data_IF_097173319579
#
_entry.id   IF_097173319579
#
_cell.length_a   1.000
_cell.length_b   1.000
_cell.length_c   1.000
_cell.angle_alpha   90.00
_cell.angle_beta   90.00
_cell.angle_gamma   90.00
#
_symmetry.space_group_name_H-M   'P 1'
#
loop_
_entity.id
_entity.type
_entity.pdbx_description
1 polymer ?
#
# COMPACT_ATOMS: atom_id res chain seq x y z
N UNK A 1 32.71 48.63 39.46
CA UNK A 1 31.37 47.34 38.66
C UNK A 1 30.17 48.51 38.24
N UNK A 2 30.73 48.98 36.96
CA UNK A 2 29.67 49.62 36.45
C UNK A 2 28.52 49.29 35.63
N UNK A 3 27.30 48.81 36.71
CA UNK A 3 26.16 47.88 35.91
C UNK A 3 25.66 48.93 34.84
N UNK A 4 26.06 48.67 33.71
CA UNK A 4 25.26 49.45 32.28
C UNK A 4 23.75 49.89 32.54
N UNK A 5 23.37 51.02 32.49
CA UNK A 5 22.34 51.96 32.80
C UNK A 5 21.96 52.07 31.58
N UNK A 6 21.99 51.59 30.68
CA UNK A 6 21.56 51.94 29.22
C UNK A 6 20.80 50.29 28.59
N UNK A 7 20.67 49.62 29.70
CA UNK A 7 19.55 48.26 29.51
C UNK A 7 18.56 48.54 29.67
N UNK A 8 18.16 49.41 30.82
CA UNK A 8 16.95 49.89 31.44
C UNK A 8 16.38 51.35 30.33
N UNK A 9 16.56 51.65 30.33
CA UNK A 9 16.21 52.38 28.76
C UNK A 9 15.42 51.47 27.40
N UNK A 10 16.19 50.68 27.32
CA UNK A 10 15.36 49.65 26.36
C UNK A 10 14.09 49.24 26.05
N UNK A 11 13.61 48.70 27.12
CA UNK A 11 12.34 48.55 28.13
C UNK A 11 11.30 49.43 28.65
N UNK A 12 12.04 50.88 28.00
CA UNK A 12 11.34 52.08 28.92
C UNK A 12 10.00 52.29 28.40
N UNK A 13 8.80 52.52 29.00
CA UNK A 13 7.34 52.95 28.61
C UNK A 13 7.27 54.09 27.73
N UNK A 14 8.95 54.70 27.58
CA UNK A 14 8.72 56.12 26.83
C UNK A 14 9.69 55.73 25.26
N UNK A 15 10.04 54.37 25.01
CA UNK A 15 10.51 54.26 24.18
C UNK A 15 9.99 53.85 22.92
N UNK A 16 9.62 54.88 21.63
CA UNK A 16 8.67 54.48 20.80
C UNK A 16 9.44 53.50 19.81
N UNK A 17 10.25 52.49 19.56
CA UNK A 17 10.90 51.70 19.35
C UNK A 17 10.84 50.48 19.59
N UNK A 18 10.69 50.66 20.95
CA UNK A 18 10.04 49.21 21.79
C UNK A 18 8.79 48.93 21.31
N UNK A 19 8.06 50.21 21.71
CA UNK A 19 6.57 49.77 21.81
C UNK A 19 6.02 49.37 20.18
N UNK A 20 7.05 50.21 18.96
CA UNK A 20 6.71 49.57 17.45
C UNK A 20 7.16 48.00 17.72
N UNK A 21 7.97 47.68 18.38
CA UNK A 21 8.60 46.22 18.12
C UNK A 21 7.83 45.39 19.05
N UNK A 22 6.81 45.58 19.99
CA UNK A 22 5.90 45.11 20.99
C UNK A 22 4.70 44.83 19.67
N UNK A 23 3.83 46.09 18.87
CA UNK A 23 3.18 45.92 18.21
C UNK A 23 3.52 45.31 17.04
N UNK A 24 4.13 45.30 16.47
CA UNK A 24 4.77 44.23 15.03
C UNK A 24 4.55 42.98 15.49
N UNK A 25 5.07 42.49 16.99
CA UNK A 25 5.14 41.35 17.30
C UNK A 25 3.71 40.54 17.94
N UNK A 26 2.68 41.45 18.16
CA UNK A 26 1.80 41.52 18.30
C UNK A 26 1.10 40.77 16.45
N UNK A 27 1.00 41.91 16.13
CA UNK A 27 0.92 41.95 14.53
C UNK A 27 0.85 40.02 13.95
N UNK A 28 2.26 39.90 14.43
CA UNK A 28 2.88 38.57 13.65
C UNK A 28 2.24 37.87 14.89
N UNK A 29 2.04 37.82 16.25
CA UNK A 29 1.14 36.45 16.55
C UNK A 29 -0.35 36.35 16.04
N UNK A 30 -1.24 37.61 16.12
CA UNK A 30 -2.46 36.90 15.24
C UNK A 30 -2.10 36.46 14.09
N UNK A 31 -1.16 37.07 13.24
CA UNK A 31 -1.35 36.44 11.59
C UNK A 31 -0.78 35.22 11.89
N UNK A 32 0.37 34.33 12.59
CA UNK A 32 0.60 33.11 13.01
C UNK A 32 -0.88 32.51 13.41
N UNK A 33 -1.71 32.79 14.13
CA UNK A 33 -2.82 32.37 14.73
C UNK A 33 -4.01 31.90 13.91
N UNK A 34 -4.00 33.25 13.37
CA UNK A 34 -4.85 32.74 11.96
C UNK A 34 -4.75 31.55 11.12
N UNK A 35 -3.15 31.76 10.53
CA UNK A 35 -2.73 31.09 10.00
C UNK A 35 -2.71 28.92 10.09
N UNK A 36 -2.61 29.01 11.63
CA UNK A 36 -2.82 27.61 12.49
C UNK A 36 -4.46 27.28 12.31
N UNK A 37 -5.43 28.70 12.37
CA UNK A 37 -6.43 28.98 12.45
C UNK A 37 -6.55 27.80 11.16
N UNK A 38 -6.34 28.37 9.97
CA UNK A 38 -6.70 28.14 8.28
C UNK A 38 -6.25 26.76 8.26
N UNK A 39 -5.02 26.93 8.65
CA UNK A 39 -4.53 25.49 7.97
C UNK A 39 -5.21 24.23 8.58
N UNK A 40 -5.71 24.49 9.77
CA UNK A 40 -6.70 23.09 10.85
C UNK A 40 -7.53 23.07 10.24
N UNK A 41 -8.71 23.80 9.16
CA UNK A 41 -9.67 23.95 8.26
C UNK A 41 -9.46 23.24 7.29
N UNK A 42 -8.67 23.77 6.08
CA UNK A 42 -7.76 23.60 4.95
C UNK A 42 -7.40 22.08 4.92
N UNK A 43 -7.06 21.10 6.43
CA UNK A 43 -6.85 20.07 6.32
C UNK A 43 -7.84 19.31 6.73
N UNK A 44 -8.82 19.72 7.32
CA UNK A 44 -10.10 19.21 7.51
C UNK A 44 -11.08 18.95 6.19
N UNK A 45 -10.58 19.92 5.92
CA UNK A 45 -11.49 20.27 4.17
C UNK A 45 -11.04 19.07 3.22
N UNK A 46 -9.83 19.10 3.13
CA UNK A 46 -9.23 17.80 2.53
C UNK A 46 -9.38 16.52 3.10
N UNK A 47 -9.71 16.16 4.25
CA UNK A 47 -10.01 15.00 4.66
C UNK A 47 -11.54 14.71 4.23
N UNK A 48 -12.43 15.54 4.54
CA UNK A 48 -14.00 15.25 4.20
C UNK A 48 -13.86 15.15 2.23
N UNK A 49 -13.47 16.07 1.88
CA UNK A 49 -13.21 15.98 0.52
C UNK A 49 -12.77 14.10 0.08
N UNK A 50 -11.47 13.84 0.02
CA UNK A 50 -10.86 12.76 0.30
C UNK A 50 -11.92 11.42 0.52
N UNK A 51 -12.96 11.43 1.66
CA UNK A 51 -13.87 10.64 2.37
C UNK A 51 -14.84 10.93 1.24
N UNK A 52 -15.56 11.70 0.55
CA UNK A 52 -16.31 12.07 -0.20
C UNK A 52 -16.37 11.29 -1.37
N UNK A 53 -14.93 11.54 -2.02
CA UNK A 53 -14.85 10.76 -2.87
C UNK A 53 -13.90 9.39 -3.09
N UNK A 54 -13.82 9.18 -2.16
CA UNK A 54 -14.10 7.59 -1.49
C UNK A 54 -15.13 6.52 -1.71
N UNK A 55 -16.43 7.52 -1.32
CA UNK A 55 -17.73 7.52 -0.70
C UNK A 55 -18.10 7.49 -2.14
N UNK A 56 -17.99 8.51 -3.14
CA UNK A 56 -18.62 8.23 -4.55
C UNK A 56 -17.76 7.19 -5.48
N UNK A 57 -16.93 5.98 -5.10
CA UNK A 57 -16.39 4.87 -5.99
C UNK A 57 -16.99 4.50 -6.10
N UNK A 58 -17.40 3.14 -7.34
CA UNK A 58 -17.93 2.51 -7.96
C UNK A 58 -17.68 1.13 -7.15
N UNK A 59 -16.47 1.00 -6.06
CA UNK A 59 -16.04 0.28 -5.45
C UNK A 59 -16.99 0.04 -4.09
N UNK A 60 -16.64 1.55 -3.14
CA UNK A 60 -17.65 2.01 -2.18
C UNK A 60 -19.11 1.61 -2.38
N UNK A 61 -19.66 1.75 -3.44
CA UNK A 61 -21.04 1.96 -3.91
C UNK A 61 -21.43 0.41 -4.11
N UNK A 62 -20.85 -0.57 -4.55
CA UNK A 62 -20.55 -1.69 -4.57
C UNK A 62 -20.69 -3.05 -3.33
N UNK A 63 -19.42 -1.90 -2.14
CA UNK A 63 -19.32 -2.56 -0.98
C UNK A 63 -20.59 -2.50 0.11
N UNK A 64 -21.77 -0.81 -0.35
CA UNK A 64 -22.71 -0.90 0.52
C UNK A 64 -23.87 -1.79 0.06
N UNK A 65 -23.79 -2.07 -1.12
CA UNK A 65 -24.74 -3.05 -1.56
C UNK A 65 -24.58 -4.49 -0.50
N UNK A 66 -23.72 -4.97 -1.10
CA UNK A 66 -23.06 -6.25 -0.08
C UNK A 66 -23.55 -6.14 1.07
N UNK A 67 -23.15 -4.77 1.87
CA UNK A 67 -23.24 -4.68 3.35
C UNK A 67 -25.32 -4.96 3.58
N UNK A 68 -25.94 -4.11 3.02
CA UNK A 68 -27.21 -3.96 2.86
C UNK A 68 -27.65 -5.11 3.05
N UNK A 69 -27.54 -6.16 1.59
CA UNK A 69 -28.02 -7.46 1.53
C UNK A 69 -27.84 -8.14 2.80
N UNK A 70 -27.09 -8.21 3.30
CA UNK A 70 -26.29 -8.83 4.70
C UNK A 70 -27.17 -8.39 5.85
N UNK A 71 -28.01 -7.01 5.83
CA UNK A 71 -28.69 -6.44 6.66
C UNK A 71 -30.47 -6.84 6.26
N UNK A 72 -30.58 -6.84 5.48
CA UNK A 72 -31.82 -7.61 5.15
C UNK A 72 -32.26 -9.46 5.15
N UNK A 73 -31.48 -9.81 5.50
CA UNK A 73 -31.30 -11.53 5.60
C UNK A 73 -31.31 -11.55 7.14
N UNK A 74 -32.46 -11.98 7.56
CA UNK A 74 -32.90 -12.35 9.06
C UNK A 74 -32.64 -13.62 9.67
N UNK A 75 -32.31 -14.47 8.44
CA UNK A 75 -31.61 -15.82 8.50
C UNK A 75 -30.25 -15.83 8.11
N UNK A 76 -29.69 -15.68 8.75
CA UNK A 76 -27.98 -15.72 8.35
C UNK A 76 -27.12 -17.17 7.69
N UNK A 77 -27.91 -17.81 7.63
CA UNK A 77 -27.82 -18.98 6.63
C UNK A 77 -26.85 -19.17 5.42
N UNK A 78 -27.24 -17.88 4.78
CA UNK A 78 -26.18 -18.12 3.49
C UNK A 78 -25.15 -17.21 3.40
N UNK A 79 -23.47 -17.83 3.04
CA UNK A 79 -22.96 -17.16 2.83
C UNK A 79 -22.50 -15.90 1.86
N UNK A 80 -21.70 -14.88 1.84
CA UNK A 80 -21.41 -13.75 0.95
C UNK A 80 -21.09 -14.88 0.24
N UNK A 81 -21.58 -14.44 -1.34
CA UNK A 81 -21.20 -15.20 -2.50
C UNK A 81 -19.78 -14.70 -2.88
N UNK A 82 -19.22 -15.23 -2.72
CA UNK A 82 -17.45 -14.45 -2.78
C UNK A 82 -17.16 -14.57 -4.47
N UNK A 83 -18.00 -15.37 -4.83
CA UNK A 83 -17.53 -15.19 -6.31
C UNK A 83 -18.14 -14.54 -7.19
N UNK A 84 -19.46 -13.84 -7.03
CA UNK A 84 -20.10 -12.80 -7.71
C UNK A 84 -19.53 -11.50 -7.04
N UNK A 85 -19.17 -11.46 -5.79
CA UNK A 85 -18.86 -10.29 -5.26
C UNK A 85 -17.07 -10.33 -5.91
N UNK A 86 -16.45 -10.93 -6.13
CA UNK A 86 -14.81 -10.94 -7.03
C UNK A 86 -15.11 -10.49 -8.23
N UNK A 87 -16.39 -10.70 -8.88
CA UNK A 87 -16.62 -10.72 -10.26
C UNK A 87 -16.54 -9.35 -10.60
N UNK A 88 -18.22 -8.59 -9.88
CA UNK A 88 -18.07 -7.73 -9.42
C UNK A 88 -16.70 -6.66 -9.55
N UNK A 89 -16.14 -6.94 -8.28
CA UNK A 89 -15.14 -6.29 -7.97
C UNK A 89 -13.82 -5.87 -9.60
N UNK A 90 -13.55 -7.25 -10.04
CA UNK A 90 -13.05 -7.30 -11.27
C UNK A 90 -13.33 -6.43 -12.20
N UNK A 91 -14.57 -6.57 -12.26
CA UNK A 91 -15.20 -5.47 -13.43
C UNK A 91 -14.84 -4.20 -13.14
N UNK A 92 -15.17 -3.46 -12.24
CA UNK A 92 -15.09 -1.97 -11.89
C UNK A 92 -13.46 -1.92 -11.91
N UNK A 93 -12.49 -2.55 -11.35
CA UNK A 93 -11.46 -2.48 -11.49
C UNK A 93 -10.77 -2.21 -12.61
N UNK A 94 -11.12 -3.56 -13.62
CA UNK A 94 -10.75 -3.22 -15.01
C UNK A 94 -11.37 -2.20 -16.34
N UNK A 95 -12.47 -1.87 -15.65
CA UNK A 95 -13.16 -0.17 -16.15
C UNK A 95 -12.24 1.04 -15.64
N UNK A 96 -11.80 0.73 -13.89
CA UNK A 96 -11.22 1.97 -13.88
C UNK A 96 -10.15 2.15 -14.54
N UNK A 97 -9.20 0.87 -14.71
CA UNK A 97 -7.65 0.96 -15.05
C UNK A 97 -7.78 1.00 -16.98
N UNK A 98 -8.91 0.76 -17.66
CA UNK A 98 -9.29 0.89 -18.69
C UNK A 98 -9.56 2.69 -19.07
N UNK A 99 -10.09 3.52 -18.16
CA UNK A 99 -9.92 4.97 -18.22
C UNK A 99 -8.61 5.59 -17.91
N UNK A 100 -8.04 4.84 -16.86
CA UNK A 100 -6.81 5.61 -16.54
C UNK A 100 -5.35 5.39 -17.01
N UNK A 101 -5.19 4.65 -18.44
CA UNK A 101 -4.43 4.18 -19.24
C UNK A 101 -3.12 3.38 -18.53
N UNK A 102 -3.40 3.24 -16.99
CA UNK A 102 -2.19 2.40 -16.38
C UNK A 102 -1.46 1.30 -16.39
N UNK A 103 -0.78 0.87 -17.29
CA UNK A 103 -0.20 0.23 -18.04
C UNK A 103 -0.22 -1.31 -16.96
N UNK A 104 -0.98 -1.93 -17.13
CA UNK A 104 -1.55 -3.22 -16.17
C UNK A 104 0.46 -3.65 -15.89
N UNK A 105 1.46 -3.58 -14.81
CA UNK A 105 2.08 -4.52 -14.83
C UNK A 105 2.29 -5.62 -14.76
N UNK A 106 2.38 -6.03 -16.06
CA UNK A 106 2.47 -7.98 -16.44
C UNK A 106 3.47 -8.58 -15.66
N UNK A 107 3.32 -9.00 -14.73
CA UNK A 107 4.50 -9.49 -14.21
C UNK A 107 5.20 -10.53 -14.73
N UNK A 108 6.21 -10.00 -15.35
CA UNK A 108 7.15 -11.03 -16.51
C UNK A 108 7.66 -12.10 -16.25
N UNK A 109 6.82 -13.10 -16.71
CA UNK A 109 7.41 -14.84 -16.24
C UNK A 109 8.85 -14.56 -16.03
N UNK A 110 9.07 -15.79 -15.97
CA UNK A 110 10.77 -15.79 -15.48
C UNK A 110 10.90 -16.21 -17.00
N UNK A 111 12.46 -15.94 -17.41
CA UNK A 111 12.58 -16.44 -19.05
C UNK A 111 12.99 -17.58 -18.82
N UNK A 112 12.39 -18.32 -20.44
CA UNK A 112 12.75 -19.76 -20.38
C UNK A 112 14.09 -20.60 -19.78
N UNK A 113 15.08 -19.66 -20.15
CA UNK A 113 16.83 -20.23 -19.86
C UNK A 113 16.22 -19.89 -18.11
N UNK A 114 16.12 -19.52 -17.45
CA UNK A 114 16.38 -19.66 -16.26
C UNK A 114 15.23 -20.57 -15.91
N UNK A 115 14.52 -20.77 -16.14
CA UNK A 115 13.20 -21.97 -15.56
C UNK A 115 13.65 -23.58 -16.34
N UNK A 116 14.59 -23.67 -17.45
CA UNK A 116 15.14 -24.84 -17.97
C UNK A 116 16.59 -25.66 -16.79
N UNK A 117 17.44 -24.42 -16.01
CA UNK A 117 18.07 -24.50 -14.99
C UNK A 117 17.41 -25.10 -13.55
N UNK A 118 16.58 -24.43 -13.44
CA UNK A 118 16.16 -24.83 -12.11
C UNK A 118 15.13 -25.77 -12.15
N UNK A 119 14.08 -26.05 -13.65
CA UNK A 119 14.09 -27.36 -13.98
C UNK A 119 15.13 -28.91 -13.79
N UNK A 120 15.71 -28.52 -14.42
CA UNK A 120 17.47 -29.53 -14.38
C UNK A 120 17.45 -30.29 -13.08
N UNK A 121 17.83 -29.17 -11.96
CA UNK A 121 17.78 -29.28 -10.56
C UNK A 121 16.71 -30.21 -10.08
N UNK A 122 15.47 -29.73 -10.72
CA UNK A 122 14.07 -30.28 -9.82
C UNK A 122 14.19 -31.87 -10.34
N UNK A 123 14.55 -31.87 -11.41
CA UNK A 123 14.53 -33.17 -12.39
C UNK A 123 15.15 -34.38 -11.69
N UNK A 124 16.68 -33.60 -11.53
CA UNK A 124 17.68 -34.39 -10.71
C UNK A 124 17.47 -34.95 -9.40
N UNK A 125 16.23 -34.03 -9.00
CA UNK A 125 16.03 -34.14 -7.28
C UNK A 125 14.51 -34.60 -7.35
N UNK A 126 13.98 -35.16 -7.97
CA UNK A 126 12.10 -35.34 -7.90
C UNK A 126 12.06 -36.71 -7.18
N UNK A 127 12.58 -36.77 -6.28
CA UNK A 127 12.45 -37.65 -5.15
C UNK A 127 12.29 -36.81 -3.70
N UNK A 128 13.29 -35.79 -3.39
CA UNK A 128 13.41 -35.06 -2.47
C UNK A 128 14.30 -33.65 -3.05
N UNK A 129 13.09 -32.48 -3.47
CA UNK A 129 12.94 -31.29 -4.08
C UNK A 129 13.48 -30.26 -3.15
N UNK A 130 14.20 -30.40 -2.46
CA UNK A 130 14.42 -29.62 -1.22
C UNK A 130 15.79 -29.36 -1.48
N UNK A 131 16.24 -27.80 -2.41
CA UNK A 131 17.40 -27.63 -2.63
C UNK A 131 17.89 -27.38 -1.14
N UNK A 132 19.51 -27.61 -0.24
CA UNK A 132 19.90 -26.86 0.97
C UNK A 132 20.66 -25.27 0.31
N UNK A 133 21.10 -24.57 1.58
CA UNK A 133 21.27 -23.48 1.24
C UNK A 133 22.72 -23.47 0.58
N UNK A 134 23.57 -24.48 0.25
CA UNK A 134 24.58 -23.93 -1.10
C UNK A 134 24.08 -24.52 -2.21
N UNK A 135 23.05 -25.18 -2.44
CA UNK A 135 22.48 -25.22 -4.09
C UNK A 135 21.52 -24.40 -4.28
N UNK A 136 21.02 -23.56 -3.36
CA UNK A 136 19.84 -22.60 -3.80
C UNK A 136 21.18 -21.22 -3.66
N UNK A 137 22.44 -21.37 -3.15
CA UNK A 137 23.53 -20.31 -3.79
C UNK A 137 24.21 -19.89 -5.28
N UNK A 138 24.43 -21.63 -5.49
CA UNK A 138 24.34 -21.90 -7.09
C UNK A 138 23.42 -21.52 -8.04
N UNK A 139 22.32 -21.76 -7.87
CA UNK A 139 21.58 -21.76 -8.19
C UNK A 139 21.09 -20.34 -8.88
N UNK A 140 21.19 -19.56 -7.53
CA UNK A 140 21.43 -17.60 -7.54
C UNK A 140 22.17 -17.22 -8.83
N UNK A 141 23.88 -17.49 -8.98
CA UNK A 141 24.88 -17.65 -9.56
C UNK A 141 24.66 -17.95 -11.24
N UNK A 142 23.96 -19.06 -11.61
CA UNK A 142 23.65 -19.52 -12.72
C UNK A 142 22.35 -18.88 -12.89
N UNK A 143 21.62 -18.95 -12.77
CA UNK A 143 20.31 -18.18 -12.58
C UNK A 143 20.10 -16.75 -12.78
N UNK A 144 21.04 -16.09 -12.17
CA UNK A 144 21.09 -14.82 -12.04
C UNK A 144 20.11 -13.73 -11.14
N UNK A 145 19.14 -14.68 -10.76
CA UNK A 145 18.10 -14.57 -9.51
C UNK A 145 18.46 -14.30 -7.85
N UNK A 146 17.31 -13.90 -7.59
CA UNK A 146 17.62 -13.43 -6.00
C UNK A 146 17.10 -14.71 -5.22
N UNK A 147 17.90 -15.09 -4.28
CA UNK A 147 17.40 -16.17 -3.15
C UNK A 147 16.12 -16.62 -2.92
N UNK A 148 15.67 -15.61 -2.80
CA UNK A 148 13.82 -14.88 -2.27
C UNK A 148 12.90 -15.57 -3.65
N UNK A 149 13.41 -15.58 -5.07
CA UNK A 149 13.23 -16.06 -6.05
C UNK A 149 12.85 -17.29 -6.39
N UNK A 150 14.68 -17.89 -6.25
CA UNK A 150 14.36 -19.58 -6.05
C UNK A 150 13.69 -20.47 -5.34
N UNK A 151 13.80 -19.77 -3.92
CA UNK A 151 13.36 -20.15 -2.48
C UNK A 151 11.53 -20.23 -3.28
N UNK A 152 10.81 -19.02 -3.63
CA UNK A 152 9.89 -19.37 -3.93
C UNK A 152 9.36 -20.34 -5.14
N UNK A 153 10.25 -20.00 -6.14
CA UNK A 153 10.00 -21.22 -7.04
C UNK A 153 10.45 -22.59 -7.13
N UNK A 154 10.74 -23.31 -6.02
CA UNK A 154 10.73 -24.70 -5.61
C UNK A 154 9.38 -24.74 -4.74
N UNK A 155 8.98 -23.95 -3.92
CA UNK A 155 7.46 -24.17 -3.32
C UNK A 155 6.60 -23.88 -3.81
N UNK A 156 6.73 -23.21 -4.84
CA UNK A 156 5.60 -23.21 -6.17
C UNK A 156 5.50 -24.60 -7.07
N UNK A 157 6.93 -24.72 -7.73
CA UNK A 157 6.84 -25.98 -8.52
C UNK A 157 6.69 -27.65 -7.60
N UNK A 158 6.49 -27.72 -6.44
CA UNK A 158 6.30 -28.68 -5.53
C UNK A 158 5.40 -28.66 -5.82
N UNK A 159 4.58 -27.68 -5.18
CA UNK A 159 2.73 -27.46 -5.28
C UNK A 159 2.16 -27.71 -6.01
N UNK A 160 2.61 -27.39 -7.73
CA UNK A 160 2.02 -27.86 -8.99
C UNK A 160 2.42 -29.39 -8.93
N UNK A 161 3.42 -29.78 -8.78
CA UNK A 161 3.50 -31.46 -9.32
C UNK A 161 2.85 -32.14 -7.87
N UNK A 162 2.20 -32.09 -6.93
CA UNK A 162 1.65 -32.97 -6.43
C UNK A 162 0.04 -32.56 -6.95
N UNK A 163 -0.21 -31.43 -7.13
CA UNK A 163 -1.62 -31.19 -7.89
C UNK A 163 -1.81 -31.93 -8.88
N UNK A 164 -0.70 -31.90 -9.88
CA UNK A 164 -0.93 -33.13 -10.61
C UNK A 164 -0.98 -34.56 -10.85
N UNK A 165 -0.08 -35.40 -9.52
CA UNK A 165 -0.48 -36.23 -9.33
C UNK A 165 -1.70 -36.78 -8.25
N UNK A 166 -2.02 -36.02 -7.78
CA UNK A 166 -3.59 -36.24 -7.02
C UNK A 166 -4.81 -36.34 -8.67
N UNK A 167 -4.46 -35.67 -9.70
CA UNK A 167 -5.58 -35.62 -10.60
C UNK A 167 -5.36 -36.86 -11.30
N UNK A 168 -4.51 -37.05 -11.49
CA UNK A 168 -4.09 -38.97 -12.09
C UNK A 168 -4.71 -39.78 -11.36
N UNK A 169 -4.63 -39.68 -9.79
CA UNK A 169 -5.51 -40.92 -9.29
C UNK A 169 -7.06 -40.88 -8.94
N UNK A 170 -7.82 -40.02 -9.41
CA UNK A 170 -9.10 -39.64 -9.58
C UNK A 170 -9.43 -40.23 -10.74
N UNK A 171 -8.47 -40.55 -11.86
CA UNK A 171 -9.15 -40.97 -13.42
C UNK A 171 -8.70 -41.92 -13.92
N UNK A 172 -8.53 -42.86 -12.69
CA UNK A 172 -8.41 -43.85 -12.56
C UNK A 172 -9.31 -45.32 -11.91
#
# INVERSE_FOLDING_TARGET
MTTNNDDAELFSSDNEDFHHFLETYVELLERYEQRCSNLLEESQQAANEFVSEAMQSSVWNMLQGVMQEQQSNTDNSLPVDMQNFSEKLKNILMEQCNIHGMPRRRRENLSKEKVVLLKEWFDAHVQHPYPTESEKRQLCQETGMQMQQITNWFINQRKRRWRKSQKNKDNK
#
